data_IF_528661528320
#
_entry.id   IF_528661528320
#
_cell.length_a   1.000
_cell.length_b   1.000
_cell.length_c   1.000
_cell.angle_alpha   90.00
_cell.angle_beta   90.00
_cell.angle_gamma   90.00
#
_symmetry.space_group_name_H-M   'P 1'
#
loop_
_entity.id
_entity.type
_entity.pdbx_description
1 polymer ?
#
# COMPACT_ATOMS: atom_id res chain seq x y z
N UNK A 1 -11.06 11.50 -5.09
CA UNK A 1 -9.66 11.95 -4.32
C UNK A 1 -10.40 12.71 -3.36
N UNK A 2 -9.15 12.43 -2.21
CA UNK A 2 -9.02 12.75 -0.72
C UNK A 2 -10.09 13.57 0.04
N UNK A 3 -11.73 12.87 -0.41
CA UNK A 3 -12.49 13.75 -0.21
C UNK A 3 -12.98 14.16 1.62
N UNK A 4 -12.16 12.78 2.65
CA UNK A 4 -11.86 12.79 4.11
C UNK A 4 -11.14 13.10 4.67
N UNK A 5 -9.91 13.71 3.85
CA UNK A 5 -8.89 14.72 4.03
C UNK A 5 -8.73 15.82 4.48
N UNK A 6 -8.53 16.46 6.03
CA UNK A 6 -8.52 18.04 6.33
C UNK A 6 -7.75 18.63 5.67
N UNK A 7 -8.26 19.78 4.87
CA UNK A 7 -7.18 20.79 4.70
C UNK A 7 -5.89 20.83 4.81
N UNK A 8 -5.69 20.62 6.41
CA UNK A 8 -4.45 20.49 7.00
C UNK A 8 -3.31 19.28 6.77
N UNK A 9 -3.79 18.29 6.84
CA UNK A 9 -3.35 16.92 6.32
C UNK A 9 -2.88 16.82 5.13
N UNK A 10 -3.51 17.68 4.00
CA UNK A 10 -3.52 17.51 2.86
C UNK A 10 -2.12 18.20 2.34
N UNK A 11 -2.03 19.93 3.07
CA UNK A 11 -0.94 20.40 3.09
C UNK A 11 0.19 19.67 3.94
N UNK A 12 0.53 18.97 4.87
CA UNK A 12 1.38 18.10 5.82
C UNK A 12 1.91 17.16 4.52
N UNK A 13 0.95 16.52 3.97
CA UNK A 13 1.09 15.36 2.93
C UNK A 13 1.87 15.97 1.49
N UNK A 14 1.78 17.37 1.35
CA UNK A 14 1.65 17.93 -0.60
C UNK A 14 3.41 18.28 0.27
N UNK A 15 3.66 18.73 1.66
CA UNK A 15 4.88 19.81 1.70
C UNK A 15 5.87 18.57 2.04
N UNK A 16 5.48 17.10 2.68
CA UNK A 16 6.70 16.13 2.76
C UNK A 16 6.80 15.66 1.28
N UNK A 17 6.04 15.58 0.34
CA UNK A 17 6.02 15.20 -1.03
C UNK A 17 6.61 16.00 -1.98
N UNK A 18 7.02 17.41 -1.31
CA UNK A 18 7.79 18.18 -1.89
C UNK A 18 7.19 18.97 -3.47
N UNK A 19 5.56 19.13 -3.23
CA UNK A 19 5.03 19.37 -4.42
C UNK A 19 4.16 20.65 -4.08
N UNK A 20 4.50 21.44 -4.89
CA UNK A 20 4.98 22.67 -5.08
C UNK A 20 3.73 23.35 -5.14
N UNK A 21 2.98 24.47 -4.30
CA UNK A 21 1.62 25.54 -4.84
C UNK A 21 2.45 26.70 -5.59
N UNK A 22 1.67 26.66 -6.90
CA UNK A 22 2.38 27.27 -7.92
C UNK A 22 1.30 28.95 -7.35
N UNK A 23 0.44 28.97 -6.35
CA UNK A 23 -0.09 30.07 -6.34
C UNK A 23 -0.09 29.92 -4.39
N UNK A 24 0.91 30.45 -4.22
CA UNK A 24 0.60 31.50 -2.72
C UNK A 24 -0.36 32.45 -2.55
N UNK A 25 -1.57 32.15 -2.72
CA UNK A 25 -2.59 33.06 -2.76
C UNK A 25 -2.95 32.83 -1.19
N UNK A 26 -2.40 33.90 -0.56
CA UNK A 26 -3.54 34.08 0.95
C UNK A 26 -4.68 34.15 0.48
N UNK A 27 -5.33 33.09 1.82
CA UNK A 27 -6.39 33.10 1.95
C UNK A 27 -7.85 33.67 1.88
N UNK A 28 -7.85 34.68 0.93
CA UNK A 28 -8.81 36.09 1.05
C UNK A 28 -10.24 35.60 0.75
N UNK A 29 -10.93 34.43 0.46
CA UNK A 29 -12.20 33.84 0.31
C UNK A 29 -12.15 32.29 0.65
N UNK A 30 -13.64 31.77 1.02
CA UNK A 30 -13.91 30.76 0.60
C UNK A 30 -13.31 30.17 -0.60
N UNK A 31 -13.96 30.48 -1.37
CA UNK A 31 -14.10 30.44 -2.95
C UNK A 31 -12.82 30.04 -3.60
N UNK A 32 -11.91 30.86 -2.86
CA UNK A 32 -10.03 30.87 -3.00
C UNK A 32 -9.44 29.28 -2.35
N UNK A 33 -10.19 28.90 -1.28
CA UNK A 33 -9.29 28.02 -0.32
C UNK A 33 -10.33 26.66 -0.96
N UNK A 34 -11.55 26.68 -1.83
CA UNK A 34 -11.80 25.78 -2.05
C UNK A 34 -11.34 25.01 -3.35
N UNK A 35 -11.04 26.20 -4.24
CA UNK A 35 -10.07 25.54 -5.49
C UNK A 35 -8.72 25.68 -5.38
N UNK A 36 -8.05 26.32 -4.23
CA UNK A 36 -6.68 25.67 -4.14
C UNK A 36 -6.58 24.11 -3.31
N UNK A 37 -7.58 23.93 -2.76
CA UNK A 37 -8.03 22.64 -2.46
C UNK A 37 -7.90 21.41 -2.95
N UNK A 38 -8.74 21.84 -4.50
CA UNK A 38 -9.01 21.36 -5.32
C UNK A 38 -7.76 20.95 -6.30
N UNK A 39 -7.03 21.66 -6.23
CA UNK A 39 -5.88 21.40 -7.39
C UNK A 39 -4.54 21.44 -6.36
N UNK A 40 -4.51 21.33 -5.24
CA UNK A 40 -4.03 20.67 -4.12
C UNK A 40 -4.12 18.64 -4.25
N UNK A 41 -5.25 18.34 -4.15
CA UNK A 41 -6.12 16.98 -4.16
C UNK A 41 -5.65 16.65 -5.45
N UNK A 42 -5.94 17.22 -6.44
CA UNK A 42 -5.50 16.79 -8.46
C UNK A 42 -4.01 16.36 -8.47
N UNK A 43 -2.80 17.65 -7.97
CA UNK A 43 -1.67 17.07 -7.72
C UNK A 43 -1.08 16.27 -7.01
N UNK A 44 -1.76 15.84 -5.96
CA UNK A 44 -1.07 14.96 -4.91
C UNK A 44 -1.57 13.18 -5.18
N UNK A 45 -3.14 13.49 -6.40
CA UNK A 45 -3.27 12.59 -6.58
C UNK A 45 -1.74 11.87 -7.81
N UNK A 46 -2.05 12.61 -8.43
CA UNK A 46 -1.10 12.60 -10.00
C UNK A 46 -0.07 11.97 -9.32
N UNK A 47 1.00 12.49 -7.94
CA UNK A 47 1.88 11.92 -7.55
C UNK A 47 1.67 11.06 -7.09
N UNK A 48 0.29 10.19 -6.65
CA UNK A 48 0.15 9.70 -5.47
C UNK A 48 0.03 8.37 -6.71
N UNK A 49 -1.28 8.36 -7.71
CA UNK A 49 -1.65 7.50 -8.67
C UNK A 49 -0.70 6.06 -8.83
N UNK A 50 0.78 6.75 -9.07
CA UNK A 50 1.42 5.67 -9.56
C UNK A 50 3.12 6.20 -8.92
N UNK A 51 3.18 5.94 -7.34
CA UNK A 51 4.25 6.59 -6.48
C UNK A 51 5.24 5.62 -6.87
N UNK A 52 6.79 6.93 -7.11
CA UNK A 52 7.42 6.06 -7.11
C UNK A 52 8.47 5.21 -5.64
N UNK A 53 9.50 4.89 -5.43
CA UNK A 53 9.92 4.53 -4.14
C UNK A 53 10.11 5.50 -2.95
N UNK A 54 10.32 6.62 -3.50
CA UNK A 54 10.75 7.77 -2.41
C UNK A 54 9.46 8.39 -2.32
N UNK A 55 8.58 8.82 -2.83
CA UNK A 55 7.73 9.39 -2.76
C UNK A 55 6.66 8.71 -1.83
N UNK A 56 6.48 7.18 -2.34
CA UNK A 56 5.41 6.28 -0.91
C UNK A 56 6.65 6.37 0.68
N UNK A 57 7.92 6.16 0.28
CA UNK A 57 8.45 5.94 2.16
C UNK A 57 7.79 7.75 2.51
N UNK A 58 7.65 8.93 1.61
CA UNK A 58 7.48 10.07 2.02
C UNK A 58 6.09 10.11 2.26
N UNK A 59 5.24 9.04 1.72
CA UNK A 59 3.63 9.54 1.98
C UNK A 59 3.51 8.93 3.20
N UNK A 60 4.36 7.84 3.53
CA UNK A 60 4.74 6.56 4.66
C UNK A 60 4.93 7.27 6.14
N UNK A 61 5.80 8.42 5.71
CA UNK A 61 6.42 9.05 6.85
C UNK A 61 5.52 10.09 7.59
N UNK A 62 4.57 10.69 6.53
CA UNK A 62 3.14 11.14 7.09
C UNK A 62 2.14 10.69 8.14
N UNK A 63 2.35 9.36 7.26
CA UNK A 63 1.42 8.40 8.17
C UNK A 63 2.01 8.05 9.70
N UNK A 64 3.26 7.69 9.75
CA UNK A 64 3.83 7.57 10.82
C UNK A 64 4.58 8.24 11.97
N UNK A 65 4.01 9.67 11.87
CA UNK A 65 5.15 10.86 12.20
C UNK A 65 3.97 11.68 13.52
N UNK A 66 2.39 10.95 13.14
CA UNK A 66 1.61 11.39 14.23
C UNK A 66 0.78 10.54 14.12
N UNK A 67 -0.31 10.19 15.15
CA UNK A 67 -1.38 9.04 14.96
C UNK A 67 -2.49 9.28 14.63
N UNK A 68 -3.21 10.85 14.68
CA UNK A 68 -3.72 11.39 14.34
C UNK A 68 -4.04 11.34 12.97
N UNK A 69 -2.89 11.91 11.96
CA UNK A 69 -2.75 12.28 10.92
C UNK A 69 -2.31 10.71 10.42
N UNK A 70 -2.17 9.70 10.91
CA UNK A 70 -1.84 8.01 10.17
C UNK A 70 -3.65 8.03 10.40
N UNK A 71 -4.57 7.82 11.37
CA UNK A 71 -5.83 7.28 11.05
C UNK A 71 -6.50 8.40 10.51
N UNK A 72 -6.11 9.37 10.00
CA UNK A 72 -7.13 10.00 8.73
C UNK A 72 -6.79 10.16 7.65
N UNK A 73 -5.25 9.67 7.68
CA UNK A 73 -4.86 9.23 5.96
C UNK A 73 -5.32 7.81 5.80
N UNK A 74 -4.80 6.44 6.98
CA UNK A 74 -5.17 5.26 6.57
C UNK A 74 -7.11 4.67 6.41
N UNK A 75 -7.75 5.75 6.90
CA UNK A 75 -9.21 5.78 6.27
C UNK A 75 -9.67 6.62 5.21
N UNK A 76 -8.67 7.82 4.58
CA UNK A 76 -9.64 8.20 3.44
C UNK A 76 -9.55 7.31 2.26
N UNK A 77 -10.92 6.97 1.41
CA UNK A 77 -10.82 5.94 0.70
C UNK A 77 -9.64 5.59 -0.57
N UNK A 78 -9.48 7.54 -0.90
CA UNK A 78 -8.16 7.56 -2.17
C UNK A 78 -6.88 6.52 -1.59
N UNK A 79 -6.80 7.60 -0.45
CA UNK A 79 -5.13 6.90 0.70
C UNK A 79 -5.61 5.31 0.45
N UNK A 80 -6.50 5.06 0.93
CA UNK A 80 -6.34 3.41 1.33
C UNK A 80 -6.08 2.81 0.03
N UNK A 81 -6.71 3.38 -1.32
CA UNK A 81 -6.03 2.43 -2.50
C UNK A 81 -5.26 2.74 -3.16
N UNK A 82 -4.74 3.55 -2.16
CA UNK A 82 -2.86 4.06 -2.94
C UNK A 82 -2.44 3.14 -2.05
N UNK A 83 -2.49 2.89 -0.87
CA UNK A 83 -1.45 2.07 0.04
C UNK A 83 -1.51 0.68 -0.23
N UNK A 84 -2.67 0.00 -0.85
CA UNK A 84 -3.12 -1.41 -1.18
C UNK A 84 -2.75 -1.57 -2.48
N UNK A 85 -3.44 -0.73 -3.60
CA UNK A 85 -3.15 -0.93 -4.99
C UNK A 85 -1.87 -0.31 -5.70
N UNK A 86 -1.80 0.43 -5.21
CA UNK A 86 -0.65 1.94 -6.10
C UNK A 86 0.92 1.81 -5.09
N UNK A 87 1.11 0.47 -4.43
CA UNK A 87 2.32 0.44 -3.41
C UNK A 87 3.48 0.16 -4.70
N UNK A 88 4.88 0.63 -4.60
CA UNK A 88 5.55 0.27 -4.87
C UNK A 88 6.23 -0.92 -5.07
N UNK A 89 6.37 -2.02 -5.76
CA UNK A 89 7.21 -3.36 -5.91
C UNK A 89 7.77 -3.68 -5.14
N UNK A 90 9.56 -2.80 -4.43
CA UNK A 90 10.26 -2.82 -3.36
C UNK A 90 10.09 -2.69 -2.37
N UNK A 91 8.82 -1.82 -2.19
CA UNK A 91 8.05 -1.81 -0.68
C UNK A 91 6.72 -3.07 -0.13
N UNK A 92 7.11 -4.02 -0.28
CA UNK A 92 6.00 -4.34 -0.39
C UNK A 92 5.14 -5.01 1.38
N UNK A 93 5.82 -4.41 1.98
CA UNK A 93 5.57 -4.75 3.43
C UNK A 93 5.60 -3.73 4.22
N UNK A 94 5.28 -2.76 3.54
CA UNK A 94 5.04 -1.54 4.28
C UNK A 94 4.20 -1.10 6.16
N UNK A 95 3.04 -2.36 5.66
CA UNK A 95 2.34 -2.00 6.92
C UNK A 95 3.25 -2.66 8.38
N UNK A 96 4.33 -3.64 7.61
CA UNK A 96 5.08 -3.72 8.84
C UNK A 96 5.87 -2.38 9.53
N UNK A 97 6.88 -1.69 8.53
CA UNK A 97 7.08 -0.09 8.96
C UNK A 97 6.12 0.66 9.97
N UNK A 98 4.86 0.45 9.33
CA UNK A 98 3.76 1.44 9.98
C UNK A 98 3.60 0.62 11.48
N UNK A 99 3.39 -0.34 11.50
CA UNK A 99 3.25 -1.55 12.88
C UNK A 99 4.81 -1.09 13.72
N UNK A 100 5.65 -1.48 13.43
CA UNK A 100 7.27 -0.58 14.32
C UNK A 100 6.97 0.54 14.12
N UNK A 101 6.41 1.93 13.78
CA UNK A 101 6.69 3.10 13.98
C UNK A 101 5.04 3.69 14.61
N UNK A 102 4.50 3.44 14.91
CA UNK A 102 3.25 3.53 15.55
C UNK A 102 1.87 2.64 15.39
N UNK A 103 2.51 1.58 16.69
CA UNK A 103 1.66 0.50 17.00
C UNK A 103 -0.06 0.53 17.18
N UNK A 104 -0.41 1.67 17.68
CA UNK A 104 -1.05 2.07 17.77
C UNK A 104 -2.18 1.96 16.91
N UNK A 105 -1.78 1.98 15.30
CA UNK A 105 -2.58 2.26 14.24
C UNK A 105 -2.51 0.79 14.19
N UNK A 106 -1.99 -0.09 14.41
CA UNK A 106 -2.07 -1.46 13.72
C UNK A 106 -3.38 -2.11 14.02
N UNK A 107 -4.01 -2.02 15.18
CA UNK A 107 -5.41 -2.19 15.36
C UNK A 107 -6.07 -2.06 14.62
N UNK A 108 -6.55 -0.50 14.04
CA UNK A 108 -7.45 -0.07 13.26
C UNK A 108 -7.25 -0.64 11.93
N UNK A 109 -6.01 -1.08 11.88
CA UNK A 109 -5.75 -1.65 10.21
C UNK A 109 -5.82 -2.61 9.90
N UNK A 110 -6.29 -4.01 11.51
CA UNK A 110 -6.23 -5.47 11.24
C UNK A 110 -7.84 -5.26 11.19
N UNK A 111 -8.83 -4.72 11.91
CA UNK A 111 -9.89 -4.45 11.97
C UNK A 111 -10.71 -3.94 10.04
N UNK A 112 -9.73 -3.54 9.65
CA UNK A 112 -10.55 -2.85 8.35
C UNK A 112 -10.13 -4.04 7.53
N UNK A 113 -11.06 -4.62 6.68
CA UNK A 113 -10.93 -5.73 5.57
C UNK A 113 -10.24 -5.56 4.80
N UNK A 114 -10.06 -4.30 3.96
CA UNK A 114 -9.37 -4.41 2.84
C UNK A 114 -7.85 -4.23 3.18
N UNK A 115 -7.03 -3.52 3.78
CA UNK A 115 -6.14 -3.68 4.39
C UNK A 115 -5.94 -5.11 4.92
N UNK A 116 -6.35 -6.05 5.82
CA UNK A 116 -6.29 -7.38 5.86
C UNK A 116 -6.33 -8.21 4.84
N UNK A 117 -6.84 -7.87 3.82
CA UNK A 117 -7.17 -8.77 2.61
C UNK A 117 -6.31 -8.38 1.53
N UNK A 118 -5.11 -7.35 1.40
CA UNK A 118 -3.83 -6.54 1.16
C UNK A 118 -2.90 -7.67 1.50
N UNK A 119 -3.12 -7.55 2.92
CA UNK A 119 -1.87 -8.67 3.22
C UNK A 119 -1.11 -10.10 3.13
N UNK A 120 -0.35 -10.06 2.79
CA UNK A 120 0.26 -11.81 2.64
C UNK A 120 0.36 -12.51 4.11
N UNK A 121 0.09 -13.74 4.19
CA UNK A 121 0.30 -14.76 4.79
C UNK A 121 1.41 -14.27 5.72
N UNK A 122 2.95 -13.78 5.48
CA UNK A 122 4.01 -14.05 6.00
C UNK A 122 4.16 -12.79 6.44
N UNK A 123 3.45 -11.50 5.87
CA UNK A 123 3.13 -10.51 7.02
C UNK A 123 1.98 -10.73 7.88
N UNK A 124 0.85 -11.77 7.94
CA UNK A 124 0.28 -11.72 8.84
C UNK A 124 0.77 -12.76 9.99
N UNK A 125 1.53 -13.48 9.31
CA UNK A 125 2.38 -14.13 10.88
C UNK A 125 3.64 -13.54 11.56
N UNK A 126 4.38 -12.59 10.54
CA UNK A 126 4.98 -11.54 11.39
C UNK A 126 4.10 -10.83 12.58
N UNK A 127 3.38 -10.09 11.93
CA UNK A 127 2.27 -8.98 12.85
C UNK A 127 2.10 -9.66 14.14
N UNK A 128 1.57 -11.16 13.99
CA UNK A 128 0.85 -11.66 14.79
C UNK A 128 1.80 -12.67 16.06
N UNK A 129 3.11 -12.65 16.00
CA UNK A 129 4.57 -12.54 16.52
C UNK A 129 5.12 -11.96 17.42
N UNK A 130 5.05 -10.47 16.49
CA UNK A 130 5.99 -9.67 17.35
C UNK A 130 5.12 -8.29 17.71
N UNK A 131 3.90 -8.40 17.29
CA UNK A 131 3.06 -7.26 17.78
C UNK A 131 2.00 -7.72 18.62
N UNK A 132 1.61 -8.88 18.73
CA UNK A 132 -0.09 -9.15 19.35
C UNK A 132 -0.28 -8.97 20.75
N UNK A 133 0.78 -8.57 21.44
CA UNK A 133 0.38 -7.76 22.69
C UNK A 133 0.07 -5.79 22.67
N UNK A 134 -0.19 -5.57 21.08
CA UNK A 134 -0.51 -4.52 20.73
C UNK A 134 -1.74 -4.22 20.47
N UNK A 135 -2.58 -5.72 20.26
CA UNK A 135 -3.81 -6.08 19.59
C UNK A 135 -4.62 -5.64 20.83
N UNK A 136 -5.50 -5.16 20.71
CA UNK A 136 -7.09 -5.65 22.28
C UNK A 136 -7.92 -6.66 22.02
N UNK A 137 -7.81 -7.11 20.92
CA UNK A 137 -8.32 -8.59 20.80
C UNK A 137 -7.49 -9.67 19.92
N UNK A 138 -6.38 -9.97 20.59
CA UNK A 138 -5.52 -10.86 19.42
C UNK A 138 -6.39 -12.40 19.22
N UNK A 139 -7.03 -12.96 19.76
CA UNK A 139 -8.11 -13.93 19.78
C UNK A 139 -8.80 -14.02 18.85
N UNK A 140 -9.78 -12.87 18.29
CA UNK A 140 -10.82 -12.82 17.08
C UNK A 140 -9.63 -12.40 16.19
N UNK A 141 -8.67 -11.23 15.85
CA UNK A 141 -7.92 -11.20 15.15
C UNK A 141 -7.19 -12.62 14.49
N UNK A 142 -6.66 -13.48 15.21
CA UNK A 142 -6.10 -14.62 15.41
C UNK A 142 -6.94 -15.87 14.09
N UNK A 143 -8.15 -15.28 14.81
CA UNK A 143 -9.26 -16.69 13.82
C UNK A 143 -9.53 -15.88 12.43
N UNK A 144 -9.34 -14.61 12.44
CA UNK A 144 -9.75 -13.87 11.22
C UNK A 144 -8.74 -14.18 10.05
N UNK A 145 -7.81 -13.85 10.57
CA UNK A 145 -6.26 -14.21 9.55
C UNK A 145 -5.97 -15.55 9.83
N UNK A 146 -6.22 -16.48 10.97
CA UNK A 146 -5.90 -18.01 10.70
C UNK A 146 -6.83 -18.51 9.34
N UNK A 147 -8.11 -18.18 8.97
CA UNK A 147 -8.96 -18.38 8.09
C UNK A 147 -8.54 -18.24 6.98
N UNK A 148 -7.59 -17.18 6.72
CA UNK A 148 -7.00 -16.42 5.10
C UNK A 148 -5.73 -17.07 5.33
N UNK A 149 -5.10 -18.09 6.42
CA UNK A 149 -3.94 -18.49 5.93
C UNK A 149 -4.06 -20.16 5.42
N UNK A 150 -5.42 -20.43 5.90
CA UNK A 150 -5.65 -21.83 5.54
C UNK A 150 -6.86 -21.53 4.12
N UNK A 151 -6.85 -20.58 3.23
CA UNK A 151 -7.84 -21.03 2.16
C UNK A 151 -6.46 -21.47 1.00
N UNK A 152 -6.08 -22.12 0.30
CA UNK A 152 -5.55 -22.21 -0.54
C UNK A 152 -5.43 -21.31 -1.71
N UNK A 153 -4.63 -20.92 -1.84
CA UNK A 153 -4.14 -19.80 -2.66
C UNK A 153 -4.83 -19.73 -4.25
N UNK A 154 -5.62 -20.07 -4.58
CA UNK A 154 -5.90 -20.08 -5.85
C UNK A 154 -6.04 -19.21 -7.01
N UNK A 155 -4.53 -19.02 -7.23
CA UNK A 155 -3.37 -18.75 -8.29
C UNK A 155 -2.65 -19.47 -8.96
N UNK A 156 -3.06 -20.15 -9.36
CA UNK A 156 -2.03 -21.10 -10.39
C UNK A 156 -1.08 -20.94 -10.52
N UNK A 157 -0.28 -21.28 -10.25
CA UNK A 157 1.33 -21.27 -10.63
C UNK A 157 1.38 -21.99 -11.56
N UNK A 158 1.39 -21.41 -13.08
CA UNK A 158 1.50 -22.53 -14.05
C UNK A 158 2.73 -22.63 -14.24
N UNK A 159 3.34 -23.44 -13.62
CA UNK A 159 4.36 -23.96 -13.55
C UNK A 159 4.85 -24.61 -14.91
N UNK A 160 5.96 -24.21 -15.76
CA UNK A 160 6.67 -24.96 -16.88
C UNK A 160 6.72 -26.31 -17.10
N UNK A 161 5.65 -27.22 -17.49
CA UNK A 161 6.13 -28.80 -18.13
C UNK A 161 6.91 -28.67 -19.37
N UNK A 162 8.33 -28.71 -18.88
CA UNK A 162 9.37 -29.31 -19.97
C UNK A 162 8.78 -30.34 -20.38
N UNK A 163 8.23 -30.42 -21.22
CA UNK A 163 8.26 -31.84 -22.29
C UNK A 163 9.59 -32.09 -22.82
N UNK A 164 10.28 -32.30 -21.73
CA UNK A 164 10.96 -33.76 -22.72
C UNK A 164 10.35 -34.80 -22.86
N UNK A 165 10.21 -34.67 -24.78
CA UNK A 165 10.13 -35.69 -25.14
C UNK A 165 10.86 -36.13 -26.60
N UNK A 166 11.53 -37.13 -25.70
CA UNK A 166 13.15 -37.79 -26.81
C UNK A 166 12.11 -38.93 -28.49
N UNK A 167 13.24 -38.65 -29.14
CA UNK A 167 12.98 -39.22 -30.30
C UNK A 167 12.13 -39.19 -31.21
N UNK A 168 12.43 -38.96 -32.72
CA UNK A 168 13.17 -39.90 -33.56
C UNK A 168 13.27 -38.96 -34.84
N UNK A 169 14.15 -39.18 -35.64
CA UNK A 169 14.29 -39.41 -37.05
C UNK A 169 13.84 -38.58 -38.30
N UNK A 170 14.88 -38.26 -38.70
CA UNK A 170 15.34 -38.38 -40.16
C UNK A 170 16.03 -37.56 -41.01
N UNK A 171 17.27 -38.33 -41.37
CA UNK A 171 18.21 -38.35 -42.59
C UNK A 171 18.32 -36.76 -43.40
N UNK A 172 19.73 -36.81 -43.34
CA UNK A 172 20.32 -36.55 -44.35
C UNK A 172 22.09 -36.44 -44.43
N UNK A 173 22.90 -37.26 -44.64
CA UNK A 173 23.34 -37.81 -45.72
C UNK A 173 24.35 -37.12 -46.22
N UNK A 174 26.18 -37.70 -46.14
CA UNK A 174 27.11 -37.45 -46.77
C UNK A 174 27.77 -35.55 -46.72
N UNK A 175 28.94 -36.13 -47.09
CA UNK A 175 29.85 -35.36 -47.69
C UNK A 175 30.72 -34.90 -47.32
N UNK A 176 31.93 -35.84 -46.52
CA UNK A 176 33.59 -35.44 -46.98
C UNK A 176 34.44 -34.56 -47.25
N UNK A 177 35.40 -33.88 -46.55
CA UNK A 177 36.64 -32.80 -46.25
C UNK A 177 36.29 -31.58 -46.31
#
# INVERSE_FOLDING_TARGET
MFKDLPYEILVKICDQLNIKDERSLGFFSSEVKAVTMAEMQRRLFKVLQNPSPNAFCQFLECITSDEKIGYAILFDSTCKDILINKRPRTLPHWILSVAQAQPNLLQPILEDQDYLESLSSSEISFLLNNHVEKLDDPARLRAQLGRKTREPSDKSEEIDRIEESSSAESNVSLGIR
#
